data_IF_965641696966
#
_entry.id   IF_965641696966
#
_cell.length_a   1.000
_cell.length_b   1.000
_cell.length_c   1.000
_cell.angle_alpha   90.00
_cell.angle_beta   90.00
_cell.angle_gamma   90.00
#
_symmetry.space_group_name_H-M   'P 1'
#
loop_
_entity.id
_entity.type
_entity.pdbx_description
1 polymer ?
#
# COMPACT_ATOMS: atom_id res chain seq x y z
N UNK A 1 -4.85 4.38 3.68
CA UNK A 1 -3.67 3.84 3.40
C UNK A 1 -2.35 4.27 4.36
N UNK A 2 -1.61 3.50 5.22
CA UNK A 2 -0.95 3.76 6.50
C UNK A 2 0.35 4.36 5.20
N UNK A 3 0.77 5.38 6.00
CA UNK A 3 1.73 5.96 5.60
C UNK A 3 2.98 7.01 6.55
N UNK A 4 3.50 6.19 7.58
CA UNK A 4 4.55 6.41 8.26
C UNK A 4 5.29 7.52 8.14
N UNK A 5 5.74 8.26 6.96
CA UNK A 5 6.10 9.58 6.59
C UNK A 5 5.02 11.04 7.10
N UNK A 6 3.73 10.17 6.13
CA UNK A 6 2.52 11.69 6.66
C UNK A 6 2.37 11.36 8.09
N UNK A 7 2.27 10.26 9.29
CA UNK A 7 1.64 10.36 10.25
C UNK A 7 3.27 11.44 11.58
N UNK A 8 4.17 10.72 10.53
CA UNK A 8 5.74 12.02 11.93
C UNK A 8 5.45 12.95 11.19
N UNK A 9 4.59 13.51 9.56
CA UNK A 9 4.72 15.05 9.93
C UNK A 9 3.43 15.76 9.88
N UNK A 10 2.58 15.13 10.20
CA UNK A 10 1.15 15.35 10.83
C UNK A 10 1.27 15.52 12.41
N UNK A 11 2.13 14.35 13.01
CA UNK A 11 2.46 14.23 14.68
C UNK A 11 3.63 16.17 14.67
N UNK A 12 4.46 16.07 14.04
CA UNK A 12 5.31 17.53 14.29
C UNK A 12 4.36 18.81 13.81
N UNK A 13 3.51 18.38 12.51
CA UNK A 13 2.82 20.43 12.50
C UNK A 13 2.04 20.20 14.02
N UNK A 14 1.44 19.10 14.53
CA UNK A 14 0.60 19.08 15.62
C UNK A 14 1.52 19.69 16.80
N UNK A 15 2.72 19.37 17.05
CA UNK A 15 3.59 19.81 18.29
C UNK A 15 4.07 21.08 17.52
N UNK A 16 3.89 21.36 16.81
CA UNK A 16 4.57 22.99 16.80
C UNK A 16 3.30 24.32 16.57
N UNK A 17 2.20 23.35 16.17
CA UNK A 17 1.06 24.74 16.77
C UNK A 17 0.49 24.23 17.99
N UNK A 18 0.94 23.48 18.74
CA UNK A 18 0.55 23.52 20.11
C UNK A 18 1.76 24.22 20.92
N UNK A 19 3.18 24.07 20.56
CA UNK A 19 4.14 25.28 21.19
C UNK A 19 3.92 26.73 20.99
N UNK A 20 3.02 26.74 19.53
CA UNK A 20 3.13 28.46 19.36
C UNK A 20 2.09 29.09 20.10
N UNK A 21 1.24 28.25 20.42
CA UNK A 21 -0.06 28.64 21.54
C UNK A 21 0.48 28.67 23.07
N UNK A 22 1.09 28.26 23.39
CA UNK A 22 1.98 28.19 24.83
C UNK A 22 2.54 29.38 25.37
N UNK A 23 3.46 29.72 24.17
CA UNK A 23 3.88 31.32 23.95
C UNK A 23 3.14 32.26 24.08
N UNK A 24 1.84 32.19 23.42
CA UNK A 24 1.39 33.40 23.37
C UNK A 24 0.33 33.37 24.49
N UNK A 25 0.36 32.29 25.74
CA UNK A 25 -0.35 32.60 26.97
C UNK A 25 0.86 32.64 27.91
N UNK A 26 1.89 32.70 27.84
CA UNK A 26 3.04 33.10 29.04
C UNK A 26 3.89 34.42 28.93
N UNK A 27 3.41 34.92 27.95
CA UNK A 27 4.05 36.38 27.21
C UNK A 27 3.49 37.59 28.52
N UNK A 28 3.58 37.83 29.69
CA UNK A 28 3.73 39.22 30.51
C UNK A 28 5.28 39.17 30.62
N UNK A 29 5.38 40.64 29.58
CA UNK A 29 6.96 41.05 29.94
C UNK A 29 8.23 40.87 29.11
N UNK A 30 8.88 40.82 27.77
CA UNK A 30 10.27 41.02 27.67
C UNK A 30 10.42 41.29 25.80
N UNK A 31 10.82 42.54 25.71
CA UNK A 31 11.27 42.86 24.25
C UNK A 31 12.61 41.92 23.53
N UNK A 32 11.86 40.92 23.33
CA UNK A 32 12.41 39.87 22.38
C UNK A 32 12.23 39.14 21.08
N UNK A 33 12.83 40.18 20.00
CA UNK A 33 13.27 39.31 18.65
C UNK A 33 12.27 38.82 17.86
N UNK A 34 11.32 39.84 16.96
CA UNK A 34 10.31 39.44 16.18
C UNK A 34 10.69 38.58 14.90
N UNK A 35 12.52 37.99 14.66
CA UNK A 35 12.60 37.64 13.97
C UNK A 35 12.49 35.47 14.01
N UNK A 36 11.60 35.53 15.05
CA UNK A 36 11.73 33.89 15.56
C UNK A 36 10.07 33.77 15.09
N UNK A 37 9.30 33.97 15.38
CA UNK A 37 7.76 34.14 15.30
C UNK A 37 7.64 33.65 13.50
N UNK A 38 8.34 35.05 12.45
CA UNK A 38 8.15 34.94 11.36
C UNK A 38 8.95 33.04 10.87
N UNK A 39 9.99 32.15 11.64
CA UNK A 39 10.86 31.49 10.85
C UNK A 39 9.58 29.90 11.56
N UNK A 40 8.83 29.94 12.40
CA UNK A 40 8.06 28.95 12.91
C UNK A 40 6.74 29.00 11.41
N UNK A 41 6.23 30.33 11.25
CA UNK A 41 5.40 30.12 10.19
C UNK A 41 5.73 29.54 9.05
N UNK A 42 6.91 29.82 8.60
CA UNK A 42 7.38 29.47 7.14
C UNK A 42 7.42 27.82 7.40
N UNK A 43 8.32 27.32 8.68
CA UNK A 43 8.35 25.86 9.05
C UNK A 43 6.93 24.92 8.76
N UNK A 44 5.70 25.72 9.40
CA UNK A 44 4.18 24.86 9.49
C UNK A 44 3.71 25.39 8.06
N UNK A 45 4.29 26.12 7.12
CA UNK A 45 3.67 26.28 6.04
C UNK A 45 4.30 25.40 5.18
N UNK A 46 5.46 24.76 5.66
CA UNK A 46 6.15 24.32 4.61
C UNK A 46 5.78 22.92 4.98
N UNK A 47 5.50 22.19 6.22
CA UNK A 47 4.77 21.21 6.84
C UNK A 47 3.50 20.91 6.27
N UNK A 48 2.64 21.86 5.84
CA UNK A 48 1.33 21.52 5.35
C UNK A 48 1.18 21.49 3.93
N UNK A 49 2.40 22.43 3.01
CA UNK A 49 2.22 21.72 1.72
C UNK A 49 3.00 20.34 1.73
N UNK A 50 4.07 20.52 2.36
CA UNK A 50 4.74 18.74 2.39
C UNK A 50 3.58 17.49 2.43
N UNK A 51 2.55 17.83 3.72
CA UNK A 51 1.40 17.02 3.44
C UNK A 51 0.36 16.98 2.67
N UNK A 52 -0.09 18.03 2.23
CA UNK A 52 -0.86 17.99 0.96
C UNK A 52 -0.18 17.31 -0.11
N UNK A 53 1.14 17.78 -0.49
CA UNK A 53 1.77 16.70 -1.28
C UNK A 53 1.85 15.52 -1.80
N UNK A 54 1.90 14.98 -0.33
CA UNK A 54 1.72 13.66 -0.16
C UNK A 54 0.62 12.90 -0.20
N UNK A 55 -0.41 13.43 0.34
CA UNK A 55 -1.56 13.20 -0.15
C UNK A 55 -2.12 13.01 -1.09
N UNK A 56 -2.21 13.74 -2.54
CA UNK A 56 -2.21 14.49 -3.66
C UNK A 56 -0.98 12.98 -3.86
N UNK A 57 0.21 12.79 -4.21
CA UNK A 57 1.02 11.98 -4.78
C UNK A 57 0.57 10.26 -4.45
N UNK A 58 -0.08 9.99 -3.18
CA UNK A 58 -0.78 8.94 -2.77
C UNK A 58 -2.25 8.49 -3.12
N UNK A 59 -2.82 9.68 -3.75
CA UNK A 59 -4.23 9.72 -4.59
C UNK A 59 -3.85 9.31 -5.86
N UNK A 60 -2.58 10.07 -6.64
CA UNK A 60 -2.26 9.08 -8.20
C UNK A 60 -1.58 8.00 -8.36
N UNK A 61 -0.82 7.76 -7.30
CA UNK A 61 0.24 6.36 -7.46
C UNK A 61 -0.81 5.71 -6.75
N UNK A 62 -2.17 5.29 -6.90
CA UNK A 62 -2.95 4.49 -6.63
C UNK A 62 -2.01 3.50 -5.60
N UNK A 63 -2.50 3.68 -4.76
CA UNK A 63 -2.52 2.78 -3.38
C UNK A 63 -2.39 0.99 -3.72
N UNK A 64 -3.02 0.81 -4.44
CA UNK A 64 -3.44 -0.32 -4.77
C UNK A 64 -2.82 -1.40 -5.97
N UNK A 65 -1.41 0.10 -6.82
CA UNK A 65 -0.53 -0.71 -7.52
C UNK A 65 0.75 -1.23 -6.66
N UNK A 66 0.35 -0.34 -5.62
CA UNK A 66 1.73 -0.69 -4.86
C UNK A 66 1.46 -1.94 -3.96
N UNK A 67 0.16 -2.03 -3.21
CA UNK A 67 -0.24 -2.75 -2.62
C UNK A 67 -0.55 -4.20 -3.42
N UNK A 68 -0.89 -4.63 -4.32
CA UNK A 68 -0.87 -5.25 -5.70
C UNK A 68 0.40 -5.73 -5.68
N UNK A 69 1.68 -4.57 -5.83
CA UNK A 69 3.04 -5.25 -6.22
C UNK A 69 3.55 -6.22 -5.15
N UNK A 70 3.08 -5.48 -4.00
CA UNK A 70 3.79 -5.86 -2.56
C UNK A 70 3.32 -7.80 -2.38
N UNK A 71 2.03 -7.34 -2.46
CA UNK A 71 1.28 -8.99 -2.27
C UNK A 71 1.61 -10.13 -3.02
N UNK A 72 1.61 -9.25 -4.53
CA UNK A 72 2.23 -10.08 -6.02
C UNK A 72 3.29 -11.07 -5.99
N UNK A 73 3.98 -10.25 -4.94
CA UNK A 73 6.05 -10.68 -4.75
C UNK A 73 5.81 -11.98 -3.95
N UNK A 74 6.20 -13.13 -4.37
CA UNK A 74 6.28 -14.05 -3.75
C UNK A 74 7.18 -13.91 -2.67
N UNK A 75 8.39 -13.24 -2.73
CA UNK A 75 9.27 -13.50 -1.51
C UNK A 75 8.87 -12.46 -0.52
N UNK A 76 7.94 -12.03 -0.66
CA UNK A 76 7.72 -10.84 0.76
C UNK A 76 5.85 -10.77 0.67
N UNK A 77 5.15 -11.50 -0.20
CA UNK A 77 3.67 -11.15 0.38
C UNK A 77 2.93 -10.21 1.36
N UNK A 78 2.59 -10.71 2.03
CA UNK A 78 1.47 -10.55 3.32
C UNK A 78 2.53 -10.15 4.51
N UNK A 79 4.01 -10.77 4.51
CA UNK A 79 5.11 -10.85 5.55
C UNK A 79 5.57 -9.72 5.38
N UNK A 80 5.85 -8.43 4.09
CA UNK A 80 6.16 -7.52 4.21
C UNK A 80 5.53 -6.13 5.41
N UNK A 81 4.62 -6.66 5.20
CA UNK A 81 3.18 -6.02 6.13
C UNK A 81 3.92 -6.31 7.59
N UNK A 82 3.76 -7.64 7.93
CA UNK A 82 3.90 -7.40 9.56
C UNK A 82 5.59 -7.60 9.52
N UNK A 83 6.22 -7.61 9.08
CA UNK A 83 7.78 -7.02 9.16
C UNK A 83 8.03 -5.40 9.54
N UNK A 84 7.09 -4.86 8.86
CA UNK A 84 7.23 -2.92 8.88
C UNK A 84 5.97 -2.86 9.97
N UNK A 85 5.77 -3.63 10.84
CA UNK A 85 4.94 -4.04 11.88
C UNK A 85 3.66 -2.72 11.45
N UNK A 86 2.87 -2.84 10.02
CA UNK A 86 1.66 -2.84 9.82
C UNK A 86 0.11 -2.63 10.90
N UNK A 87 -0.26 -2.06 10.69
CA UNK A 87 -1.60 -2.31 12.22
C UNK A 87 -1.94 -3.23 10.92
N UNK A 88 -2.83 -4.37 11.95
CA UNK A 88 -3.86 -5.60 11.28
C UNK A 88 -4.48 -5.00 10.07
N UNK A 89 -5.70 -4.07 10.63
CA UNK A 89 -6.17 -3.14 9.94
C UNK A 89 -6.35 -2.93 8.55
N UNK A 90 -4.81 -2.33 8.29
CA UNK A 90 -4.11 -2.03 6.98
C UNK A 90 -3.94 -3.19 6.67
N UNK A 91 -3.84 -4.48 7.19
CA UNK A 91 -3.21 -5.76 6.76
C UNK A 91 -4.08 -6.19 5.67
N UNK A 92 -5.88 -6.63 6.19
CA UNK A 92 -6.69 -7.00 6.18
C UNK A 92 -7.79 -6.50 4.80
N UNK A 93 -7.20 -4.80 5.06
CA UNK A 93 -7.56 -3.98 3.73
C UNK A 93 -6.97 -3.91 2.57
N UNK A 94 -5.31 -4.29 3.22
CA UNK A 94 -4.91 -4.51 1.65
C UNK A 94 -5.19 -5.72 0.88
N UNK A 95 -5.38 -7.01 1.79
CA UNK A 95 -5.62 -8.33 1.59
C UNK A 95 -6.53 -7.97 0.39
N UNK A 96 -8.05 -7.34 1.15
CA UNK A 96 -9.59 -6.87 0.46
C UNK A 96 -9.22 -6.49 -0.84
N UNK A 97 -8.52 -5.23 -0.85
CA UNK A 97 -8.42 -5.14 -2.24
C UNK A 97 -7.67 -5.89 -3.38
N UNK A 98 -6.56 -6.46 -3.25
CA UNK A 98 -5.88 -7.02 -3.97
C UNK A 98 -6.88 -8.59 -4.49
N UNK A 99 -8.05 -8.84 -3.55
CA UNK A 99 -9.09 -9.80 -3.86
C UNK A 99 -9.86 -9.26 -4.60
N UNK A 100 -10.25 -8.32 -4.27
CA UNK A 100 -11.45 -7.71 -5.04
C UNK A 100 -11.13 -7.31 -6.35
N UNK A 101 -9.47 -6.73 -7.10
CA UNK A 101 -8.56 -6.46 -8.26
C UNK A 101 -8.71 -7.98 -9.13
N UNK A 102 -8.42 -9.08 -8.28
CA UNK A 102 -8.43 -10.40 -8.44
C UNK A 102 -9.88 -10.98 -9.10
N UNK A 103 -10.71 -10.72 -8.18
CA UNK A 103 -12.19 -11.30 -8.66
C UNK A 103 -12.71 -10.55 -9.59
N UNK A 104 -12.15 -9.18 -9.43
CA UNK A 104 -13.04 -8.65 -10.69
C UNK A 104 -12.42 -8.04 -12.22
N UNK A 105 -11.22 -8.19 -12.62
CA UNK A 105 -10.45 -8.65 -13.12
C UNK A 105 -9.74 -9.83 -14.21
N UNK A 106 -9.29 -10.74 -13.13
CA UNK A 106 -8.51 -11.72 -13.27
C UNK A 106 -9.23 -13.10 -13.30
N UNK A 107 -10.12 -13.03 -12.36
CA UNK A 107 -11.26 -14.24 -12.20
C UNK A 107 -11.87 -15.27 -13.09
N UNK A 108 -11.35 -15.84 -13.84
CA UNK A 108 -12.06 -16.04 -15.15
C UNK A 108 -13.57 -16.42 -14.63
N UNK A 109 -14.32 -15.65 -16.04
CA UNK A 109 -15.66 -15.94 -15.57
C UNK A 109 -16.06 -17.14 -16.40
N UNK A 110 -16.64 -18.84 -15.79
CA UNK A 110 -16.71 -19.45 -16.41
C UNK A 110 -18.03 -19.59 -17.48
N UNK A 111 -18.39 -18.69 -17.60
CA UNK A 111 -19.80 -18.38 -18.57
C UNK A 111 -19.08 -18.28 -19.96
N UNK A 112 -18.32 -17.66 -20.19
CA UNK A 112 -17.53 -17.82 -21.42
C UNK A 112 -17.35 -19.05 -21.97
N UNK A 113 -18.27 -19.66 -22.85
CA UNK A 113 -17.86 -20.70 -23.92
C UNK A 113 -16.95 -20.56 -24.90
N UNK A 114 -15.72 -20.72 -24.60
CA UNK A 114 -14.80 -20.51 -25.37
C UNK A 114 -14.71 -21.71 -26.28
N UNK A 115 -15.09 -21.74 -27.54
CA UNK A 115 -15.16 -22.48 -28.47
C UNK A 115 -13.42 -22.77 -28.58
N UNK A 116 -13.47 -24.66 -28.44
CA UNK A 116 -11.77 -25.22 -28.53
C UNK A 116 -11.05 -24.35 -30.06
N UNK A 117 -9.85 -23.02 -29.82
CA UNK A 117 -9.34 -22.99 -30.78
C UNK A 117 -8.38 -24.18 -31.09
N UNK A 118 -8.28 -24.83 -32.60
CA UNK A 118 -7.62 -26.20 -32.85
C UNK A 118 -5.91 -25.01 -32.66
N UNK A 119 -5.32 -24.11 -32.49
CA UNK A 119 -4.11 -23.90 -32.23
C UNK A 119 -3.52 -24.64 -31.46
N UNK A 120 -2.22 -25.50 -32.27
CA UNK A 120 -1.33 -26.33 -31.30
C UNK A 120 -0.61 -25.72 -30.25
N UNK A 121 -0.70 -24.32 -30.10
CA UNK A 121 0.20 -23.69 -28.83
C UNK A 121 -0.78 -24.15 -27.22
N UNK A 122 -2.26 -24.38 -27.68
CA UNK A 122 -2.88 -24.89 -26.71
C UNK A 122 -2.92 -25.99 -26.75
N UNK A 123 -1.93 -26.42 -27.00
CA UNK A 123 -1.42 -28.24 -26.15
C UNK A 123 -0.90 -28.07 -25.21
N UNK A 124 0.23 -27.68 -25.36
CA UNK A 124 0.87 -27.90 -23.66
C UNK A 124 0.50 -26.85 -22.23
N UNK A 125 -0.24 -25.25 -22.66
CA UNK A 125 -0.77 -24.63 -21.62
C UNK A 125 -1.65 -25.94 -21.36
N UNK A 126 -2.59 -25.85 -22.80
CA UNK A 126 -3.63 -26.98 -22.07
C UNK A 126 -3.53 -28.63 -21.08
N UNK A 127 -2.57 -29.38 -21.65
CA UNK A 127 -1.94 -30.48 -20.57
C UNK A 127 -2.27 -29.82 -19.44
N UNK A 128 -1.16 -28.54 -19.34
CA UNK A 128 -0.48 -27.97 -17.51
C UNK A 128 -1.42 -27.56 -16.97
N UNK A 129 -2.77 -27.11 -17.62
CA UNK A 129 -3.60 -26.54 -16.77
C UNK A 129 -5.23 -27.43 -16.72
N UNK A 130 -5.23 -28.11 -17.66
CA UNK A 130 -6.36 -29.37 -17.41
C UNK A 130 -6.14 -30.31 -16.09
N UNK A 131 -4.89 -30.54 -15.98
CA UNK A 131 -4.63 -30.88 -14.70
C UNK A 131 -4.57 -30.70 -13.35
N UNK A 132 -4.86 -29.19 -13.51
CA UNK A 132 -5.25 -28.49 -12.09
C UNK A 132 -6.78 -28.99 -11.79
N UNK A 133 -7.43 -29.82 -10.75
CA UNK A 133 -8.33 -30.16 -10.40
C UNK A 133 -8.65 -28.68 -9.57
N UNK A 134 -9.66 -28.24 -10.69
CA UNK A 134 -10.13 -27.06 -9.61
C UNK A 134 -10.39 -27.25 -7.99
N UNK A 135 -9.55 -27.18 -7.17
CA UNK A 135 -10.12 -27.49 -6.21
C UNK A 135 -11.07 -26.04 -5.77
N UNK A 136 -12.15 -26.98 -4.84
CA UNK A 136 -12.90 -25.81 -4.38
C UNK A 136 -12.36 -24.19 -3.65
N UNK A 137 -10.81 -24.65 -3.66
CA UNK A 137 -10.10 -23.19 -2.89
C UNK A 137 -9.79 -22.71 -4.20
N UNK A 138 -9.83 -21.06 -4.03
CA UNK A 138 -9.85 -19.84 -4.82
C UNK A 138 -8.21 -19.87 -5.17
N UNK A 139 -7.71 -19.54 -5.55
CA UNK A 139 -6.11 -19.43 -6.86
C UNK A 139 -5.26 -18.81 -5.83
N UNK A 140 -5.93 -17.27 -5.45
CA UNK A 140 -5.25 -16.35 -5.12
C UNK A 140 -5.55 -16.66 -3.14
N UNK A 141 -6.42 -17.41 -3.05
CA UNK A 141 -6.30 -17.86 -1.59
C UNK A 141 -5.01 -18.63 -1.32
N UNK A 142 -5.21 -19.88 -2.31
CA UNK A 142 -3.69 -21.05 -2.44
C UNK A 142 -2.57 -20.43 -2.31
N UNK A 143 -2.50 -19.37 -2.93
CA UNK A 143 -1.06 -18.42 -3.00
C UNK A 143 -0.81 -17.30 -1.65
N UNK A 144 -1.39 -17.35 -0.90
CA UNK A 144 -1.87 -16.10 0.08
C UNK A 144 -1.44 -16.69 1.61
N UNK A 145 -1.62 -18.30 1.29
CA UNK A 145 -1.61 -19.11 2.37
C UNK A 145 -0.09 -20.05 2.58
N UNK A 146 0.58 -20.24 1.07
CA UNK A 146 1.73 -20.49 0.89
C UNK A 146 2.67 -19.36 1.63
N UNK A 147 3.99 -20.22 2.17
CA UNK A 147 5.11 -19.62 2.34
C UNK A 147 5.79 -18.73 1.68
N UNK A 148 6.52 -18.25 1.85
CA UNK A 148 7.79 -16.88 1.50
C UNK A 148 8.17 -17.82 0.67
N UNK A 149 8.78 -17.33 -0.52
CA UNK A 149 9.69 -17.85 -1.60
C UNK A 149 11.23 -17.40 -0.68
N UNK A 150 12.09 -18.11 -0.95
CA UNK A 150 13.24 -17.80 -0.84
C UNK A 150 13.93 -16.53 -1.66
N UNK A 151 14.46 -16.10 -1.14
CA UNK A 151 15.10 -14.24 -1.39
C UNK A 151 15.75 -14.45 -3.08
N UNK A 152 16.40 -15.63 -3.47
CA UNK A 152 17.21 -15.95 -4.36
C UNK A 152 16.83 -16.68 -5.45
N UNK A 153 15.00 -17.12 -5.68
CA UNK A 153 14.05 -17.57 -6.64
C UNK A 153 14.45 -16.40 -7.29
N UNK A 154 14.50 -17.11 -8.48
CA UNK A 154 14.08 -16.30 -10.06
C UNK A 154 12.60 -16.32 -10.21
N UNK A 155 12.08 -15.00 -10.60
CA UNK A 155 10.56 -14.98 -10.78
C UNK A 155 10.19 -14.98 -11.65
N UNK A 156 10.88 -15.16 -12.96
CA UNK A 156 10.53 -15.41 -14.33
C UNK A 156 11.23 -16.70 -14.98
N UNK A 157 11.11 -17.66 -14.71
CA UNK A 157 11.79 -19.12 -14.99
C UNK A 157 10.43 -20.05 -15.18
#
# INVERSE_FOLDING_TARGET
MYNFLLDKLEDEYDKRKESDKEEDEEEEDDDSDDDNESKNDEILCALKQSIEKIKKYYTFTSGLIYTAATILDPRIKIQYYKDNMWEESFIQEARKQVTNLWETTYKPNISENVEPSDDADDELFGHNFKKRKIEEKDELSIYLNEGVAPGKTDILM
#
